data_IF_578661918863
#
_entry.id   IF_578661918863
#
_cell.length_a   1.000
_cell.length_b   1.000
_cell.length_c   1.000
_cell.angle_alpha   90.00
_cell.angle_beta   90.00
_cell.angle_gamma   90.00
#
_symmetry.space_group_name_H-M   'P 1'
#
loop_
_entity.id
_entity.type
_entity.pdbx_description
1 polymer ?
#
# COMPACT_ATOMS: atom_id res chain seq x y z
N UNK A 1 -31.12 30.47 18.56
CA UNK A 1 -29.56 29.20 19.01
C UNK A 1 -30.16 28.32 17.65
N UNK A 2 -28.73 28.78 16.57
CA UNK A 2 -28.65 27.65 15.59
C UNK A 2 -27.18 27.06 14.96
N UNK A 3 -26.34 27.00 15.47
CA UNK A 3 -25.32 26.48 16.31
C UNK A 3 -24.94 24.49 15.14
N UNK A 4 -26.47 24.52 14.96
CA UNK A 4 -26.21 22.88 14.47
C UNK A 4 -25.71 22.74 12.97
N UNK A 5 -26.18 23.85 12.11
CA UNK A 5 -25.50 23.44 10.98
C UNK A 5 -24.10 23.60 10.40
N UNK A 6 -23.51 24.65 10.97
CA UNK A 6 -22.38 24.66 11.04
C UNK A 6 -21.05 23.69 11.59
N UNK A 7 -21.51 23.14 13.18
CA UNK A 7 -20.97 21.65 13.12
C UNK A 7 -20.90 20.20 11.94
N UNK A 8 -22.21 20.06 11.77
CA UNK A 8 -22.08 18.77 10.57
C UNK A 8 -21.25 19.46 8.97
N UNK A 9 -21.19 20.54 8.94
CA UNK A 9 -20.15 20.55 7.39
C UNK A 9 -19.03 20.62 7.81
N UNK A 10 -18.58 20.85 9.02
CA UNK A 10 -17.07 20.98 9.35
C UNK A 10 -16.94 19.41 9.83
N UNK A 11 -17.56 18.65 10.45
CA UNK A 11 -17.26 16.56 10.29
C UNK A 11 -17.50 16.46 9.03
N UNK A 12 -18.32 16.64 8.05
CA UNK A 12 -17.65 15.61 6.83
C UNK A 12 -17.00 16.04 6.21
N UNK A 13 -15.89 17.30 5.98
CA UNK A 13 -14.81 18.07 5.92
C UNK A 13 -13.78 16.86 6.45
N UNK A 14 -14.10 16.64 7.78
CA UNK A 14 -12.75 15.98 8.39
C UNK A 14 -12.81 14.87 7.89
N UNK A 15 -14.20 14.06 7.90
CA UNK A 15 -14.34 12.77 7.61
C UNK A 15 -13.60 11.89 5.92
N UNK A 16 -13.94 12.90 5.45
CA UNK A 16 -13.01 12.49 3.80
C UNK A 16 -11.43 12.42 3.89
N UNK A 17 -10.87 13.79 4.78
CA UNK A 17 -9.70 13.86 4.87
C UNK A 17 -9.19 12.90 5.68
N UNK A 18 -9.75 11.71 6.58
CA UNK A 18 -9.28 11.15 7.37
C UNK A 18 -9.43 9.59 6.57
N UNK A 19 -10.23 9.76 5.36
CA UNK A 19 -10.43 8.64 4.54
C UNK A 19 -9.48 8.54 3.61
N UNK A 20 -9.06 9.54 3.26
CA UNK A 20 -8.30 9.59 1.74
C UNK A 20 -6.62 9.21 2.66
N UNK A 21 -6.76 9.70 3.89
CA UNK A 21 -5.12 9.78 4.10
C UNK A 21 -5.07 8.29 4.66
N UNK A 22 -6.19 7.68 4.92
CA UNK A 22 -5.50 6.05 5.56
C UNK A 22 -5.89 5.32 4.12
N UNK A 23 -6.42 5.44 3.10
CA UNK A 23 -6.28 4.98 1.94
C UNK A 23 -5.00 5.05 1.29
N UNK A 24 -4.17 6.49 1.59
CA UNK A 24 -2.81 6.33 1.22
C UNK A 24 -1.92 5.89 2.03
N UNK A 25 -1.77 5.90 2.94
CA UNK A 25 -0.81 5.27 4.26
C UNK A 25 -1.46 3.91 3.99
N UNK A 26 -2.35 2.73 3.76
CA UNK A 26 -2.12 1.25 3.72
C UNK A 26 -2.07 1.36 2.04
N UNK A 27 -2.83 2.14 1.14
CA UNK A 27 -2.74 1.71 -0.70
C UNK A 27 -1.19 1.76 -0.62
N UNK A 28 -0.17 2.82 -0.24
CA UNK A 28 1.08 3.18 -0.97
C UNK A 28 1.77 1.83 -0.40
N UNK A 29 2.06 1.61 0.55
CA UNK A 29 2.73 0.27 1.60
C UNK A 29 2.48 -0.90 0.84
N UNK A 30 0.99 -1.19 0.83
CA UNK A 30 0.59 -2.47 -0.24
C UNK A 30 1.38 -2.69 -1.12
N UNK A 31 1.11 -1.77 -1.86
CA UNK A 31 1.39 -1.17 -3.51
C UNK A 31 3.06 -1.59 -3.14
N UNK A 32 3.87 -0.82 -2.09
CA UNK A 32 5.01 -1.20 -2.32
C UNK A 32 5.50 -2.54 -1.75
N UNK A 33 5.17 -3.04 -0.95
CA UNK A 33 5.25 -4.89 -0.56
C UNK A 33 4.73 -5.65 -1.90
N UNK A 34 3.78 -5.30 -2.31
CA UNK A 34 3.34 -5.77 -4.05
C UNK A 34 4.35 -6.26 -5.03
N UNK A 35 5.29 -4.94 -5.09
CA UNK A 35 6.02 -4.72 -5.98
C UNK A 35 7.19 -5.22 -5.42
N UNK A 36 8.04 -4.68 -4.23
CA UNK A 36 9.22 -5.55 -3.86
C UNK A 36 9.40 -6.93 -3.62
N UNK A 37 8.11 -7.43 -2.89
CA UNK A 37 7.51 -8.88 -2.81
C UNK A 37 7.47 -9.95 -3.98
N UNK A 38 6.54 -9.13 -5.12
CA UNK A 38 6.40 -9.33 -6.13
C UNK A 38 7.71 -9.57 -7.19
N UNK A 39 8.54 -8.28 -7.33
CA UNK A 39 9.83 -8.41 -8.05
C UNK A 39 10.93 -9.52 -7.73
N UNK A 40 10.74 -9.46 -5.99
CA UNK A 40 11.78 -10.32 -5.41
C UNK A 40 11.22 -11.82 -5.39
N UNK A 41 10.24 -12.17 -5.60
CA UNK A 41 9.78 -13.66 -5.76
C UNK A 41 9.40 -13.64 -7.55
N UNK A 42 9.57 -12.97 -8.50
CA UNK A 42 9.88 -13.11 -9.92
C UNK A 42 11.53 -13.78 -10.25
N UNK A 43 12.07 -12.54 -9.33
CA UNK A 43 13.83 -13.10 -9.75
C UNK A 43 13.93 -14.45 -8.95
N UNK A 44 13.37 -14.65 -7.81
CA UNK A 44 13.58 -15.99 -7.42
C UNK A 44 13.33 -17.00 -8.14
N UNK A 45 11.94 -16.71 -8.70
CA UNK A 45 11.17 -18.00 -9.81
C UNK A 45 12.16 -18.20 -10.66
N UNK A 46 12.14 -17.02 -10.89
CA UNK A 46 13.34 -16.93 -12.50
C UNK A 46 14.61 -17.36 -12.09
N UNK A 47 15.16 -17.75 -11.13
CA UNK A 47 16.64 -18.11 -10.74
C UNK A 47 16.57 -19.51 -10.94
N UNK A 48 14.85 -20.36 -9.91
CA UNK A 48 14.97 -21.75 -10.23
C UNK A 48 14.71 -22.23 -11.30
N UNK A 49 14.04 -21.35 -12.08
CA UNK A 49 13.46 -21.87 -13.64
C UNK A 49 14.83 -22.06 -14.55
N UNK A 50 15.79 -20.84 -14.63
CA UNK A 50 16.40 -20.87 -15.90
C UNK A 50 17.80 -20.61 -14.84
N UNK A 51 18.28 -20.36 -13.78
CA UNK A 51 19.54 -19.81 -13.58
C UNK A 51 20.32 -21.06 -12.71
N UNK A 52 19.24 -22.19 -12.51
CA UNK A 52 19.57 -23.44 -11.05
C UNK A 52 19.81 -22.86 -9.98
N UNK A 53 19.44 -23.26 -9.20
CA UNK A 53 19.08 -23.12 -7.31
C UNK A 53 20.16 -21.94 -6.99
N UNK A 54 20.09 -20.95 -6.43
CA UNK A 54 20.87 -19.85 -5.79
C UNK A 54 21.75 -20.41 -5.01
N UNK A 55 23.18 -20.90 -4.75
CA UNK A 55 23.47 -21.47 -3.96
C UNK A 55 24.31 -21.80 -4.44
N UNK A 56 24.84 -22.62 -5.83
CA UNK A 56 26.36 -23.27 -6.32
C UNK A 56 27.09 -22.42 -6.91
N UNK A 57 28.12 -21.07 -6.24
CA UNK A 57 29.25 -21.00 -6.70
C UNK A 57 30.00 -22.28 -6.96
N UNK A 58 30.45 -23.06 -7.75
CA UNK A 58 31.40 -24.27 -7.80
C UNK A 58 31.09 -24.77 -8.96
#
# INVERSE_FOLDING_TARGET
MNNGISTVAKDEKQREWRAFFFITVFLFPILSIAAVGGYGFFVWMMQIFFMGPPGHMG
#
